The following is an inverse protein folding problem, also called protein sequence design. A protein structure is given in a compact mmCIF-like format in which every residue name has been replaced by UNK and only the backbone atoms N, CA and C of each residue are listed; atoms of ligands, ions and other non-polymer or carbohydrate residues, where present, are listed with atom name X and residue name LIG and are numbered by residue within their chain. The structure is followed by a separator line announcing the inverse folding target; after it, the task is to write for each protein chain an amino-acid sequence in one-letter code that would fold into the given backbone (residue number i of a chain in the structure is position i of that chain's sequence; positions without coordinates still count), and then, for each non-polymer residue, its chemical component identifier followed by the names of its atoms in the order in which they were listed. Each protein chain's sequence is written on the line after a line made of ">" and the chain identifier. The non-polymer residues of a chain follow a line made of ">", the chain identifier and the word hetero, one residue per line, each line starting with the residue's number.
data_IF_710473705503
#
_entry.id   IF_710473705503
#
_cell.length_a   1.000
_cell.length_b   1.000
_cell.length_c   1.000
_cell.angle_alpha   90.00
_cell.angle_beta   90.00
_cell.angle_gamma   90.00
#
_symmetry.space_group_name_H-M   'P 1'
#
loop_
_entity.id
_entity.type
_entity.pdbx_description
1 polymer ?
#
# COMPACT_ATOMS: atom_id res chain seq x y z
N UNK A 1 5.39 9.24 -21.94
CA UNK A 1 4.42 8.52 -21.29
C UNK A 1 4.02 9.18 -20.13
N UNK A 2 2.82 9.52 -20.14
CA UNK A 2 1.84 9.81 -18.74
C UNK A 2 2.26 8.84 -17.66
N UNK A 3 2.17 9.33 -16.20
CA UNK A 3 1.93 8.64 -15.54
C UNK A 3 0.63 8.20 -15.13
N UNK A 4 0.29 6.66 -14.15
CA UNK A 4 -0.79 6.59 -14.22
C UNK A 4 -1.11 6.39 -12.89
N UNK A 5 -1.88 7.21 -12.71
CA UNK A 5 -2.40 7.59 -10.96
C UNK A 5 -4.21 7.06 -10.80
N UNK A 6 -3.33 6.50 -9.72
CA UNK A 6 -5.23 5.88 -9.17
C UNK A 6 -5.02 5.49 -7.34
N UNK A 7 -6.50 5.88 -7.38
CA UNK A 7 -6.75 5.33 -5.91
C UNK A 7 -6.90 4.25 -6.05
N UNK A 8 -6.29 3.39 -4.55
CA UNK A 8 -6.95 2.19 -4.16
C UNK A 8 -7.22 2.34 -2.74
N UNK A 9 -8.05 1.07 -2.33
CA UNK A 9 -8.58 1.01 -1.24
C UNK A 9 -8.69 -0.89 -0.65
N UNK A 10 -8.65 -0.56 0.43
CA UNK A 10 -8.91 -2.03 1.22
C UNK A 10 -10.25 -1.58 2.32
N UNK A 11 -11.01 -1.99 1.98
CA UNK A 11 -12.63 -1.59 2.76
C UNK A 11 -13.21 -3.08 2.93
N UNK A 12 -13.30 -3.38 4.12
CA UNK A 12 -14.18 -4.37 4.43
C UNK A 12 -14.94 -3.92 5.92
N UNK A 13 -15.64 -5.39 6.42
CA UNK A 13 -16.69 -5.31 7.72
C UNK A 13 -16.33 -6.45 8.45
N UNK A 14 -15.85 -6.78 9.18
CA UNK A 14 -15.33 -8.16 10.01
C UNK A 14 -16.64 -7.97 11.76
N UNK A 15 -17.20 -8.50 11.85
CA UNK A 15 -18.03 -8.50 13.25
C UNK A 15 -18.07 -7.61 13.91
N UNK A 16 -18.64 -6.53 13.10
CA UNK A 16 -19.55 -4.88 13.31
C UNK A 16 -18.18 -4.21 13.00
N UNK A 17 -17.28 -4.61 13.03
CA UNK A 17 -15.71 -3.63 13.04
C UNK A 17 -15.62 -3.46 11.68
N UNK A 18 -15.30 -1.83 11.32
CA UNK A 18 -14.85 -1.37 10.24
C UNK A 18 -13.12 -1.80 9.80
N UNK A 19 -12.77 -2.00 8.70
CA UNK A 19 -11.29 -2.15 7.89
C UNK A 19 -11.44 -1.14 7.08
N UNK A 20 -10.51 -0.03 7.34
CA UNK A 20 -10.70 0.68 5.96
C UNK A 20 -8.52 1.22 5.84
N UNK A 21 -8.67 1.07 4.66
CA UNK A 21 -7.24 1.68 4.17
C UNK A 21 -6.99 2.14 2.72
N UNK A 22 -6.56 3.34 2.18
CA UNK A 22 -6.45 3.39 1.40
C UNK A 22 -5.24 4.13 0.81
N UNK A 23 -4.91 4.06 -0.56
CA UNK A 23 -3.70 4.73 -1.31
C UNK A 23 -3.67 5.19 -1.92
N UNK A 24 -3.57 6.13 -2.40
CA UNK A 24 -2.59 7.07 -4.03
C UNK A 24 -1.89 6.79 -4.30
N UNK A 25 -1.27 6.18 -5.47
CA UNK A 25 0.08 5.44 -6.22
C UNK A 25 -0.23 6.04 -7.69
N UNK A 26 1.12 6.04 -8.07
CA UNK A 26 1.26 6.99 -9.51
C UNK A 26 2.46 6.22 -9.64
N UNK A 27 2.15 5.38 -10.92
CA UNK A 27 3.03 4.52 -11.69
C UNK A 27 3.95 5.13 -12.81
N UNK A 28 5.17 5.06 -13.24
CA UNK A 28 5.68 5.51 -14.70
C UNK A 28 6.73 4.38 -14.93
N UNK A 29 6.83 4.20 -16.22
CA UNK A 29 7.74 3.62 -17.08
C UNK A 29 9.00 4.27 -16.84
N UNK A 30 10.28 3.82 -16.88
CA UNK A 30 11.64 3.98 -16.25
C UNK A 30 12.53 3.04 -17.22
N UNK A 31 13.61 3.95 -17.75
CA UNK A 31 14.90 2.92 -18.53
C UNK A 31 15.29 2.63 -17.44
N UNK A 32 15.78 3.17 -16.13
CA UNK A 32 16.63 2.65 -15.74
C UNK A 32 16.46 1.76 -14.28
N UNK A 33 17.10 1.00 -13.17
CA UNK A 33 15.82 0.31 -12.47
C UNK A 33 14.57 0.97 -11.61
N UNK A 34 14.16 -0.24 -11.25
CA UNK A 34 12.61 0.40 -10.74
C UNK A 34 13.00 1.04 -9.30
N UNK A 35 11.96 1.82 -9.04
CA UNK A 35 12.62 2.30 -7.51
C UNK A 35 11.20 3.14 -7.00
N UNK A 36 10.93 3.43 -5.66
CA UNK A 36 10.32 4.22 -5.17
C UNK A 36 10.58 5.58 -4.54
N UNK A 37 9.26 6.55 -5.10
CA UNK A 37 8.93 8.02 -4.50
C UNK A 37 7.93 8.01 -3.75
N UNK A 38 8.80 9.32 -2.44
CA UNK A 38 7.51 9.15 -1.70
C UNK A 38 7.62 10.54 -2.45
N UNK A 39 6.04 10.67 -2.36
CA UNK A 39 5.13 12.07 -3.18
C UNK A 39 4.01 12.55 -2.11
N UNK A 40 4.16 11.45 -0.43
CA UNK A 40 3.28 12.21 -0.16
C UNK A 40 2.47 13.02 0.69
N UNK A 41 1.49 13.76 0.29
CA UNK A 41 1.19 15.28 0.62
C UNK A 41 0.21 14.82 1.23
N UNK A 42 -0.18 14.14 2.13
CA UNK A 42 -1.39 14.08 3.31
C UNK A 42 -2.43 14.59 2.88
N UNK A 43 -3.21 14.91 2.08
CA UNK A 43 -4.19 15.63 1.39
C UNK A 43 -5.32 16.04 2.42
N UNK A 44 -5.40 14.57 2.70
CA UNK A 44 -6.74 14.67 3.82
C UNK A 44 -6.20 15.89 4.97
N UNK A 45 -5.05 15.21 5.55
CA UNK A 45 -5.00 15.58 7.09
C UNK A 45 -4.52 16.80 6.66
N UNK A 46 -4.29 17.80 5.78
CA UNK A 46 -3.41 19.36 5.34
C UNK A 46 -4.78 19.54 5.01
N UNK A 47 -6.03 19.27 4.97
CA UNK A 47 -7.83 20.07 4.81
C UNK A 47 -7.85 20.46 6.25
N UNK A 48 -7.61 20.00 7.15
CA UNK A 48 -8.35 19.97 8.65
C UNK A 48 -7.22 20.38 9.59
N UNK A 49 -5.89 20.87 9.06
CA UNK A 49 -4.95 21.73 9.86
C UNK A 49 -3.89 22.43 9.00
N UNK A 50 -4.56 23.62 8.91
CA UNK A 50 -3.76 25.19 9.02
C UNK A 50 -1.97 24.53 8.84
N UNK A 51 -1.63 24.27 10.28
CA UNK A 51 -0.04 24.31 10.51
C UNK A 51 0.50 22.50 10.26
N UNK A 52 -0.28 21.92 9.38
CA UNK A 52 0.38 20.67 9.30
C UNK A 52 1.85 19.86 9.49
N UNK A 53 2.01 19.41 10.67
CA UNK A 53 3.47 18.71 10.16
C UNK A 53 3.28 17.57 10.78
N UNK A 54 3.82 16.53 9.60
CA UNK A 54 4.02 15.01 9.82
C UNK A 54 4.40 14.45 11.25
N UNK A 55 3.78 13.67 11.44
CA UNK A 55 4.39 13.20 13.05
C UNK A 55 5.22 12.16 12.92
N UNK A 56 6.16 11.36 14.00
CA UNK A 56 6.80 10.60 14.09
C UNK A 56 6.27 9.53 13.35
N UNK A 57 5.11 8.90 14.02
CA UNK A 57 3.75 8.01 14.02
C UNK A 57 3.61 7.81 12.08
N UNK A 58 3.21 9.03 11.68
CA UNK A 58 2.90 9.22 10.81
C UNK A 58 4.22 8.71 9.49
N UNK A 59 5.21 9.68 10.00
CA UNK A 59 6.77 8.72 9.10
C UNK A 59 6.71 7.37 9.16
N UNK A 60 6.71 6.54 10.38
CA UNK A 60 7.11 5.60 10.20
C UNK A 60 5.75 4.69 9.24
N UNK A 61 4.78 5.14 9.62
CA UNK A 61 3.79 4.66 8.17
C UNK A 61 4.12 4.41 7.03
N UNK A 62 4.63 6.08 6.45
CA UNK A 62 5.25 6.21 5.02
C UNK A 62 6.48 5.62 4.93
N UNK A 63 7.10 5.25 5.98
CA UNK A 63 8.38 4.72 5.34
C UNK A 63 8.27 3.20 5.74
N UNK A 64 7.41 2.27 6.09
CA UNK A 64 6.91 1.32 6.38
C UNK A 64 6.06 0.79 4.91
N UNK A 65 5.23 1.58 4.32
CA UNK A 65 4.49 1.18 3.15
C UNK A 65 5.76 1.66 1.93
N UNK A 66 6.61 2.76 1.88
CA UNK A 66 7.59 2.46 0.85
C UNK A 66 8.38 1.83 0.55
N UNK A 67 8.74 1.14 2.12
CA UNK A 67 9.51 -0.36 2.01
C UNK A 67 8.51 -1.03 1.31
N UNK A 68 7.28 -1.72 2.05
CA UNK A 68 6.60 -2.43 1.29
C UNK A 68 6.31 -2.66 -0.10
N UNK A 69 6.21 -1.17 -0.67
CA UNK A 69 6.27 -1.15 -2.65
C UNK A 69 7.95 -1.46 -2.50
N UNK A 70 8.91 -1.19 -2.33
CA UNK A 70 10.21 -1.48 -2.75
C UNK A 70 10.20 -3.16 -2.76
N UNK A 71 10.10 -3.56 -1.66
CA UNK A 71 10.06 -5.33 -1.61
C UNK A 71 9.33 -5.76 -3.01
N UNK A 72 7.87 -5.55 -3.27
CA UNK A 72 6.83 -5.50 -4.39
C UNK A 72 7.82 -6.08 -5.44
N UNK A 73 8.35 -4.55 -6.21
CA UNK A 73 9.33 -4.60 -7.24
C UNK A 73 10.41 -5.34 -6.88
N UNK A 74 11.47 -5.15 -6.23
CA UNK A 74 12.24 -6.13 -6.31
C UNK A 74 12.02 -7.59 -6.52
N UNK A 75 10.61 -8.11 -6.09
CA UNK A 75 10.54 -9.56 -6.02
C UNK A 75 9.94 -9.99 -7.70
N UNK A 76 9.07 -8.55 -8.15
CA UNK A 76 8.54 -8.27 -9.27
C UNK A 76 9.57 -8.65 -10.24
N UNK A 77 9.75 -9.65 -11.23
CA UNK A 77 10.85 -9.59 -12.03
C UNK A 77 9.89 -8.96 -13.57
N UNK A 78 10.30 -7.68 -13.75
CA UNK A 78 9.95 -6.92 -14.86
C UNK A 78 11.08 -6.63 -15.88
N UNK A 79 11.22 -6.67 -17.45
CA UNK A 79 12.06 -6.50 -18.42
C UNK A 79 12.19 -5.10 -18.57
N UNK A 80 11.62 -4.57 -17.78
CA UNK A 80 11.16 -2.56 -17.91
C UNK A 80 11.37 -1.93 -16.32
N UNK A 81 12.07 -0.88 -16.06
CA UNK A 81 12.08 0.02 -14.97
C UNK A 81 10.87 0.51 -14.59
N UNK A 82 10.43 0.06 -13.48
CA UNK A 82 8.84 0.76 -13.07
C UNK A 82 9.62 1.90 -11.84
N UNK A 83 8.86 2.76 -11.75
CA UNK A 83 8.88 4.00 -10.47
C UNK A 83 7.48 3.92 -9.97
N UNK A 84 7.31 3.50 -9.20
CA UNK A 84 6.24 3.74 -8.26
C UNK A 84 6.00 5.24 -6.79
N UNK A 85 5.11 5.50 -7.25
CA UNK A 85 4.98 7.05 -6.20
C UNK A 85 3.89 6.80 -5.24
N UNK A 86 4.37 6.88 -3.96
CA UNK A 86 2.99 7.33 -2.75
C UNK A 86 3.11 8.84 -3.05
N UNK A 87 1.39 9.14 -3.40
CA UNK A 87 1.09 10.38 -3.80
C UNK A 87 0.37 10.83 -2.19
N UNK A 88 -0.96 9.92 -1.79
CA UNK A 88 -1.01 10.25 -0.47
C UNK A 88 -1.99 9.25 0.26
N UNK A 89 -2.03 8.82 1.44
CA UNK A 89 -2.77 8.08 2.60
C UNK A 89 -3.86 8.43 2.83
N UNK A 90 -5.19 7.15 2.48
CA UNK A 90 -6.48 7.52 2.75
C UNK A 90 -6.87 7.02 4.14
N UNK A 91 -7.25 7.77 4.96
CA UNK A 91 -7.14 7.37 6.81
C UNK A 91 -8.93 7.95 6.71
N UNK A 92 -9.47 6.48 7.42
CA UNK A 92 -10.90 6.56 8.39
C UNK A 92 -10.42 6.31 9.98
N UNK A 93 -10.25 7.69 10.68
CA UNK A 93 -9.73 7.40 12.39
C UNK A 93 -10.22 6.06 12.93
N UNK A 94 -12.06 5.62 12.88
CA UNK A 94 -12.05 4.78 13.62
C UNK A 94 -11.64 3.40 13.03
N UNK A 95 -11.68 3.32 11.39
CA UNK A 95 -11.22 1.69 10.90
C UNK A 95 -9.98 1.57 10.22
N UNK A 96 -8.93 2.40 10.37
CA UNK A 96 -7.53 2.31 9.92
C UNK A 96 -7.03 2.41 10.90
N UNK A 97 -6.33 1.14 10.40
CA UNK A 97 -4.67 0.39 11.21
C UNK A 97 -3.88 0.67 9.67
N UNK A 98 -2.23 0.07 10.55
CA UNK A 98 -1.59 0.63 9.12
C UNK A 98 -1.34 -0.57 8.26
N UNK A 99 -1.66 -2.05 8.79
CA UNK A 99 -2.03 -3.42 8.50
C UNK A 99 -3.04 -2.98 7.23
N UNK A 100 -4.47 -1.96 6.99
CA UNK A 100 -5.30 -1.93 6.31
C UNK A 100 -4.87 -1.22 4.79
N UNK A 101 -3.67 -0.39 5.76
CA UNK A 101 -3.20 0.78 4.11
C UNK A 101 -2.29 -0.50 3.71
N UNK A 102 -1.55 -1.04 4.31
CA UNK A 102 -0.68 -2.04 3.62
C UNK A 102 -1.41 -3.09 2.34
N UNK A 103 -2.61 -3.68 3.06
CA UNK A 103 -3.42 -4.40 2.33
C UNK A 103 -3.83 -3.36 0.62
N UNK A 104 -4.12 -1.98 1.25
CA UNK A 104 -4.74 -1.17 -0.14
C UNK A 104 -2.94 -1.05 -0.79
N UNK A 105 -2.22 -1.26 -0.30
CA UNK A 105 -0.83 -0.82 -0.80
C UNK A 105 -0.48 -1.98 -1.93
N UNK A 106 -0.88 -3.44 -1.10
CA UNK A 106 -0.24 -4.77 -2.09
C UNK A 106 -1.52 -4.49 -3.29
N UNK A 107 -2.58 -4.53 -3.25
CA UNK A 107 -3.82 -4.42 -4.03
C UNK A 107 -3.64 -3.04 -5.47
N UNK A 108 -2.84 -2.38 -4.74
CA UNK A 108 -2.83 -0.82 -5.34
C UNK A 108 -1.49 -1.59 -6.34
N UNK A 109 -0.70 -1.83 -5.82
CA UNK A 109 0.50 -1.98 -6.88
C UNK A 109 0.98 -3.34 -7.62
N UNK A 110 -0.42 -4.19 -7.56
CA UNK A 110 -0.39 -5.24 -8.38
C UNK A 110 -1.79 -4.89 -9.10
N UNK A 111 -2.20 -4.12 -8.97
CA UNK A 111 -3.33 -3.64 -9.59
C UNK A 111 -2.67 -2.21 -11.27
N UNK A 112 -1.72 -1.84 -10.33
CA UNK A 112 -0.90 -0.97 -11.36
C UNK A 112 -0.04 -1.80 -12.48
N UNK A 113 0.80 -2.19 -11.96
CA UNK A 113 1.67 -3.06 -12.97
C UNK A 113 0.47 -4.23 -13.77
N UNK A 114 -0.65 -4.06 -13.83
CA UNK A 114 -1.26 -5.15 -14.55
C UNK A 114 -1.15 -6.70 -14.42
N UNK A 115 -1.41 -7.16 -13.03
CA UNK A 115 -0.73 -8.48 -12.08
C UNK A 115 -2.01 -8.55 -11.54
N UNK A 116 -3.03 -8.72 -11.59
CA UNK A 116 -4.36 -8.62 -11.14
C UNK A 116 -4.19 -9.74 -9.74
N UNK A 117 -4.62 -9.65 -8.52
CA UNK A 117 -4.63 -10.67 -7.83
C UNK A 117 -5.78 -11.11 -7.78
N UNK A 118 -5.66 -12.82 -7.91
CA UNK A 118 -7.01 -13.74 -8.07
C UNK A 118 -7.65 -13.62 -6.24
N UNK A 119 -8.64 -14.54 -6.43
CA UNK A 119 -9.53 -14.56 -5.17
C UNK A 119 -8.74 -15.02 -3.95
N UNK A 120 -7.96 -16.26 -4.40
CA UNK A 120 -7.15 -17.05 -3.01
C UNK A 120 -5.94 -15.72 -2.65
N UNK A 121 -4.70 -15.18 -2.95
CA UNK A 121 -4.54 -14.01 -2.87
C UNK A 121 -5.00 -13.16 -1.95
N UNK A 122 -5.91 -12.78 -2.48
CA UNK A 122 -7.02 -12.24 -1.73
C UNK A 122 -7.31 -12.41 -0.50
N UNK A 123 -7.33 -13.74 -0.55
CA UNK A 123 -7.91 -14.33 1.21
C UNK A 123 -6.83 -14.84 1.68
N UNK A 124 -5.50 -14.81 1.57
CA UNK A 124 -3.70 -14.80 2.18
C UNK A 124 -4.01 -13.11 2.91
N UNK A 125 -4.10 -11.84 2.50
CA UNK A 125 -4.06 -10.82 2.68
C UNK A 125 -5.40 -10.94 3.83
N UNK A 126 -6.01 -10.91 3.70
CA UNK A 126 -7.71 -11.11 4.86
C UNK A 126 -7.09 -11.77 5.91
N UNK A 127 -6.55 -13.33 6.18
CA UNK A 127 -5.82 -13.84 6.66
C UNK A 127 -4.79 -13.32 7.22
N UNK A 128 -4.08 -12.75 7.02
CA UNK A 128 -2.67 -12.15 7.76
C UNK A 128 -3.43 -10.97 8.50
N UNK A 129 -4.34 -9.82 7.84
CA UNK A 129 -4.65 -8.71 8.13
C UNK A 129 -5.65 -9.21 10.04
N UNK A 130 -6.35 -10.66 9.74
CA UNK A 130 -6.89 -10.97 10.92
C UNK A 130 -5.91 -11.40 11.95
N UNK A 131 -4.72 -11.98 11.22
CA UNK A 131 -4.07 -12.95 12.59
C UNK A 131 -2.66 -11.36 13.17
N UNK A 132 -2.46 -10.77 12.63
CA UNK A 132 -2.19 -9.32 13.18
C UNK A 132 -2.22 -7.76 13.56
N UNK A 133 -3.91 -8.55 14.00
CA UNK A 133 -5.09 -7.49 14.29
C UNK A 133 -4.17 -6.52 15.13
N UNK A 134 -3.34 -7.39 16.37
CA UNK A 134 -2.66 -6.53 17.65
C UNK A 134 -0.94 -5.88 17.23
N UNK A 135 -0.64 -6.81 15.64
CA UNK A 135 0.64 -6.06 15.53
C UNK A 135 0.51 -5.13 14.58
N UNK A 136 0.54 -3.21 15.00
CA UNK A 136 0.54 -2.57 14.25
C UNK A 136 1.50 -2.60 13.28
N UNK A 137 2.66 -2.87 12.89
CA UNK A 137 3.57 -3.05 11.97
C UNK A 137 4.39 -4.88 11.97
N UNK A 138 3.41 -5.13 11.00
CA UNK A 138 4.14 -7.15 11.36
C UNK A 138 4.50 -6.83 9.61
N UNK A 139 5.36 -8.32 9.80
CA UNK A 139 6.86 -8.20 8.81
C UNK A 139 5.74 -8.60 7.13
N UNK A 140 5.46 -7.69 6.75
CA UNK A 140 4.49 -8.00 5.09
C UNK A 140 5.41 -8.60 4.09
N UNK A 141 6.48 -9.05 4.24
CA UNK A 141 7.70 -9.73 3.62
C UNK A 141 7.19 -11.37 2.83
N UNK A 142 6.98 -11.90 4.50
CA UNK A 142 6.29 -13.28 3.66
C UNK A 142 5.21 -13.37 3.48
N UNK A 143 4.39 -12.66 3.61
CA UNK A 143 2.68 -12.27 2.44
C UNK A 143 3.14 -12.03 1.49
N UNK A 144 4.06 -11.14 1.25
CA UNK A 144 4.17 -10.70 -0.53
C UNK A 144 4.48 -12.25 -1.40
N UNK A 145 6.05 -12.69 -0.39
CA UNK A 145 5.92 -14.12 -1.33
C UNK A 145 5.80 -15.15 -1.23
N UNK A 146 4.46 -15.06 -0.46
CA UNK A 146 3.07 -15.77 -0.54
C UNK A 146 1.96 -16.11 -2.00
N UNK A 147 1.95 -14.68 -1.47
CA UNK A 147 1.11 -14.25 -2.36
C UNK A 147 1.90 -14.25 -4.17
N UNK A 148 3.24 -14.44 -4.27
CA UNK A 148 3.93 -14.75 -5.64
C UNK A 148 4.35 -15.89 -5.57
N UNK A 149 3.98 -16.71 -4.99
CA UNK A 149 3.90 -18.41 -4.78
C UNK A 149 2.79 -19.02 -5.27
N UNK A 150 1.72 -18.18 -5.17
CA UNK A 150 0.50 -18.14 -5.61
C UNK A 150 -0.26 -17.87 -7.33
N UNK A 151 0.50 -16.98 -7.82
CA UNK A 151 0.55 -16.84 -9.05
C UNK A 151 0.55 -18.05 -9.81
#
# INVERSE_FOLDING_TARGET
>A
MNPIRKIFFYKKQLNGRGRFGGVELELKKVKEKSKVIDKCEWKDWKAYTVDFQETNYMKSIKAYILTSIEYILENYNCGIGLEIGLTDIKVLPSDTQPTHILASVIIGVYGLISQHLNENQIALIDKFIIQNTDNEFPNYNELILEILKNN
#
